data_IF_712879550321
#
_entry.id   IF_712879550321
#
_cell.length_a   1.000
_cell.length_b   1.000
_cell.length_c   1.000
_cell.angle_alpha   90.00
_cell.angle_beta   90.00
_cell.angle_gamma   90.00
#
_symmetry.space_group_name_H-M   'P 1'
#
loop_
_entity.id
_entity.type
_entity.pdbx_description
1 polymer ?
#
# COMPACT_ATOMS: atom_id res chain seq x y z
N UNK A 1 -4.57 -14.94 14.72
CA UNK A 1 -4.34 -13.51 14.67
C UNK A 1 -2.81 -13.27 14.92
N UNK A 2 -2.92 -12.39 14.25
CA UNK A 2 -1.97 -11.37 14.68
C UNK A 2 -2.26 -9.90 14.63
N UNK A 3 -2.90 -9.89 16.16
CA UNK A 3 -3.29 -8.28 16.41
C UNK A 3 -2.34 -7.47 16.05
N UNK A 4 -2.57 -6.14 15.10
CA UNK A 4 -1.55 -5.41 14.62
C UNK A 4 -0.83 -4.73 16.05
N UNK A 5 0.80 -5.10 16.14
CA UNK A 5 1.00 -5.18 17.46
C UNK A 5 1.47 -3.27 17.30
N UNK A 6 1.60 -2.81 18.57
CA UNK A 6 1.28 -1.67 19.74
C UNK A 6 2.47 -0.53 18.35
N UNK A 7 3.75 -1.40 18.09
CA UNK A 7 4.63 -0.73 16.96
C UNK A 7 4.21 -0.78 15.74
N UNK A 8 3.41 -1.54 15.11
CA UNK A 8 2.18 -1.46 13.68
C UNK A 8 1.67 -0.38 14.12
N UNK A 9 0.44 -0.09 14.33
CA UNK A 9 -0.19 0.75 15.04
C UNK A 9 0.04 2.51 15.27
N UNK A 10 1.23 2.51 16.03
CA UNK A 10 2.12 3.33 16.21
C UNK A 10 2.87 4.54 14.53
N UNK A 11 3.25 3.29 14.57
CA UNK A 11 4.14 3.81 12.92
C UNK A 11 2.95 3.68 11.53
N UNK A 12 1.73 3.24 11.50
CA UNK A 12 1.37 3.04 10.49
C UNK A 12 -0.10 4.24 10.69
N UNK A 13 -0.82 4.32 12.36
CA UNK A 13 -1.62 5.41 12.47
C UNK A 13 -0.88 6.62 12.35
N UNK A 14 0.77 6.82 12.54
CA UNK A 14 0.79 8.21 12.24
C UNK A 14 1.44 8.83 10.74
N UNK A 15 0.99 7.90 10.03
CA UNK A 15 1.46 8.68 8.48
C UNK A 15 1.03 7.73 7.51
N UNK A 16 1.09 6.26 7.43
CA UNK A 16 0.74 5.35 6.36
C UNK A 16 -0.62 5.21 5.66
N UNK A 17 -1.45 5.51 7.21
CA UNK A 17 -3.14 5.66 6.78
C UNK A 17 -3.64 7.27 6.66
N UNK A 18 -3.25 8.12 6.70
CA UNK A 18 -3.65 9.30 6.53
C UNK A 18 -3.59 9.76 5.13
N UNK A 19 -3.67 9.09 4.17
CA UNK A 19 -3.53 9.59 2.69
C UNK A 19 -4.35 10.47 2.48
N UNK A 20 -5.81 9.55 2.66
CA UNK A 20 -6.95 10.74 2.89
C UNK A 20 -7.61 11.87 3.46
N UNK A 21 -6.70 11.89 4.62
CA UNK A 21 -7.39 12.98 5.65
C UNK A 21 -6.05 14.19 5.69
N UNK A 22 -4.82 14.27 5.43
CA UNK A 22 -3.80 14.28 5.74
C UNK A 22 -2.41 13.99 5.06
N UNK A 23 -2.69 14.45 3.34
CA UNK A 23 -1.83 13.58 2.32
C UNK A 23 -0.37 13.99 2.44
N UNK A 24 -0.12 15.45 3.34
CA UNK A 24 1.51 15.81 3.57
C UNK A 24 1.91 14.77 4.12
N UNK A 25 1.32 14.77 5.54
CA UNK A 25 2.21 13.56 6.59
C UNK A 25 2.73 12.30 6.09
N UNK A 26 1.28 11.83 5.03
CA UNK A 26 1.33 10.47 4.25
C UNK A 26 2.70 10.34 3.76
N UNK A 27 2.82 11.37 2.56
CA UNK A 27 3.99 11.58 1.44
C UNK A 27 5.68 11.43 2.54
N UNK A 28 5.47 12.89 3.66
CA UNK A 28 6.51 12.92 4.72
C UNK A 28 6.78 11.38 5.23
N UNK A 29 5.90 10.66 5.54
CA UNK A 29 6.30 8.93 5.67
C UNK A 29 6.57 8.27 4.90
N UNK A 30 5.82 8.27 3.83
CA UNK A 30 7.01 7.23 2.90
C UNK A 30 8.21 8.14 2.13
N UNK A 31 8.60 9.60 2.06
CA UNK A 31 9.99 9.89 1.91
C UNK A 31 11.16 9.52 2.73
N UNK A 32 10.94 9.80 4.70
CA UNK A 32 11.21 9.12 5.56
C UNK A 32 11.41 7.74 5.26
N UNK A 33 10.60 6.51 4.89
CA UNK A 33 11.25 4.92 5.16
C UNK A 33 12.86 4.81 4.74
N UNK A 34 13.26 5.37 3.73
CA UNK A 34 14.44 4.57 3.53
C UNK A 34 15.63 5.40 4.66
N UNK A 35 15.42 6.27 5.14
CA UNK A 35 16.13 7.06 5.95
C UNK A 35 15.77 6.15 7.39
N UNK A 36 14.49 6.02 7.61
CA UNK A 36 14.01 5.36 8.78
C UNK A 36 14.93 3.58 8.91
N UNK A 37 14.29 2.71 8.07
CA UNK A 37 15.14 1.86 7.83
C UNK A 37 16.95 1.82 7.71
N UNK A 38 17.70 2.98 7.29
CA UNK A 38 19.21 2.95 7.45
C UNK A 38 19.33 3.47 8.50
N UNK A 39 18.64 4.04 9.30
CA UNK A 39 19.01 4.56 10.90
C UNK A 39 17.75 3.85 11.46
N UNK A 40 17.69 1.94 11.85
CA UNK A 40 17.03 2.13 12.90
C UNK A 40 17.62 0.92 13.42
N UNK A 41 18.89 1.72 14.64
CA UNK A 41 19.46 0.74 15.51
C UNK A 41 18.34 0.07 16.94
N UNK A 42 17.22 0.04 16.41
CA UNK A 42 16.37 -0.69 17.99
C UNK A 42 15.49 -1.76 16.89
N UNK A 43 15.31 -1.65 15.27
CA UNK A 43 14.41 -3.09 14.25
C UNK A 43 13.15 -2.58 14.67
N UNK A 44 12.60 -1.48 14.58
CA UNK A 44 11.28 -0.46 15.00
C UNK A 44 10.55 -0.57 13.37
N UNK A 45 11.37 0.37 12.81
CA UNK A 45 11.02 -0.18 11.36
C UNK A 45 11.25 -1.35 10.61
N UNK A 46 12.24 -2.00 10.63
CA UNK A 46 12.19 -3.17 9.93
C UNK A 46 11.45 -4.21 10.74
N UNK A 47 11.01 -4.37 11.72
CA UNK A 47 9.57 -4.84 12.36
C UNK A 47 8.42 -4.39 12.03
N UNK A 48 8.05 -3.26 11.69
CA UNK A 48 7.38 -2.72 11.08
C UNK A 48 6.84 -3.17 9.74
N UNK A 49 7.89 -3.17 8.43
CA UNK A 49 8.13 -3.53 7.29
C UNK A 49 7.65 -5.31 7.20
N UNK A 50 8.40 -5.99 8.10
CA UNK A 50 7.87 -7.52 8.22
C UNK A 50 6.72 -7.58 8.59
N UNK A 51 5.89 -6.85 9.65
CA UNK A 51 4.09 -7.18 10.33
C UNK A 51 3.70 -6.54 8.71
N UNK A 52 3.77 -5.19 8.37
CA UNK A 52 2.97 -4.78 6.83
C UNK A 52 2.85 -6.29 5.92
N UNK A 53 4.28 -6.81 5.93
CA UNK A 53 4.26 -8.05 4.85
C UNK A 53 3.19 -8.87 5.08
N UNK A 54 3.16 -9.55 5.99
CA UNK A 54 2.27 -10.14 6.41
C UNK A 54 0.85 -9.93 6.89
N UNK A 55 0.72 -9.04 7.01
CA UNK A 55 -0.53 -8.18 7.06
C UNK A 55 -1.55 -8.66 5.23
N UNK A 56 -0.15 -8.11 4.45
CA UNK A 56 -0.27 -8.19 3.15
C UNK A 56 -0.90 -9.95 2.75
N UNK A 57 0.22 -10.83 3.12
CA UNK A 57 0.17 -11.85 2.82
C UNK A 57 -0.85 -12.92 3.24
N UNK A 58 -1.26 -12.51 4.55
CA UNK A 58 -2.03 -13.05 5.54
C UNK A 58 -3.72 -12.41 5.68
N UNK A 59 -3.74 -11.42 4.80
CA UNK A 59 -4.94 -11.01 4.59
C UNK A 59 -5.75 -10.40 5.67
N UNK A 60 -5.28 -9.88 6.77
CA UNK A 60 -4.99 -9.90 8.05
C UNK A 60 -5.46 -9.01 8.75
N UNK A 61 -5.32 -7.38 7.65
CA UNK A 61 -5.40 -5.90 8.66
C UNK A 61 -7.18 -6.08 8.26
N UNK A 62 -7.79 -6.12 9.09
CA UNK A 62 -9.33 -5.84 8.81
C UNK A 62 -9.62 -4.14 7.90
N UNK A 63 -10.81 -4.58 7.27
CA UNK A 63 -11.38 -3.54 6.76
C UNK A 63 -11.74 -2.55 7.73
N UNK A 64 -11.41 -0.33 7.19
CA UNK A 64 -11.71 -0.14 8.16
C UNK A 64 -13.14 0.86 8.41
N UNK A 65 -14.05 0.12 7.35
CA UNK A 65 -15.18 0.79 7.41
C UNK A 65 -16.50 -0.42 6.56
N UNK A 66 -17.19 -0.76 7.32
CA UNK A 66 -18.51 -1.88 7.06
C UNK A 66 -18.82 -1.59 5.27
N UNK A 67 -17.89 -0.48 4.70
CA UNK A 67 -18.58 -0.48 3.48
C UNK A 67 -17.27 -1.19 2.43
N UNK A 68 -16.47 -1.35 3.24
CA UNK A 68 -15.12 -1.77 2.85
C UNK A 68 -14.97 -3.06 2.54
N UNK A 69 -14.58 -3.98 1.57
CA UNK A 69 -14.10 -5.09 1.57
C UNK A 69 -12.78 -5.56 1.97
N UNK A 70 -12.79 -7.08 2.62
CA UNK A 70 -11.22 -7.12 2.78
C UNK A 70 -10.30 -6.95 1.42
N UNK A 71 -10.40 -7.36 -0.10
CA UNK A 71 -10.06 -7.30 -0.76
C UNK A 71 -9.73 -5.92 -1.38
N UNK A 72 -10.74 -5.01 -1.26
CA UNK A 72 -9.95 -3.42 -1.07
C UNK A 72 -8.92 -2.76 -0.26
N UNK A 73 -9.18 -3.15 1.10
CA UNK A 73 -8.28 -3.25 1.83
C UNK A 73 -6.38 -3.91 1.68
N UNK A 74 -6.97 -5.13 1.10
CA UNK A 74 -5.61 -5.77 0.64
C UNK A 74 -5.14 -4.89 -0.48
N UNK A 75 -5.42 -4.45 -1.69
CA UNK A 75 -5.31 -3.99 -2.58
C UNK A 75 -4.77 -2.20 -2.13
N UNK A 76 -5.66 -1.71 -1.03
CA UNK A 76 -4.87 -0.13 -0.36
C UNK A 76 -3.68 -1.03 -0.03
N UNK A 77 -3.25 -1.82 0.98
CA UNK A 77 -2.03 -1.83 1.36
C UNK A 77 -1.22 -2.67 0.65
N UNK A 78 -1.11 -3.00 -0.64
CA UNK A 78 -0.47 -2.82 -1.81
C UNK A 78 0.27 -1.61 -1.75
N UNK A 79 -0.97 -0.59 -2.37
CA UNK A 79 -0.49 0.42 -2.23
C UNK A 79 0.21 1.55 -1.33
N UNK A 80 0.25 1.31 -0.53
CA UNK A 80 0.86 1.94 0.79
C UNK A 80 2.43 1.24 0.84
N UNK A 81 2.11 -0.22 0.68
CA UNK A 81 3.89 -1.00 0.46
C UNK A 81 4.49 -0.16 -0.67
N UNK A 82 3.96 -0.04 -1.83
CA UNK A 82 4.55 0.36 -2.99
C UNK A 82 4.80 1.42 -2.91
N UNK A 83 4.30 2.38 -2.04
CA UNK A 83 4.52 3.78 -1.53
C UNK A 83 5.67 4.16 -0.54
N UNK A 84 5.78 3.26 0.46
CA UNK A 84 6.33 3.34 1.25
C UNK A 84 7.73 2.62 1.00
N UNK A 85 8.21 1.09 0.58
CA UNK A 85 8.67 -0.04 0.61
C UNK A 85 9.52 -0.21 -0.93
N UNK A 86 9.20 0.33 -1.61
CA UNK A 86 9.33 0.52 -3.06
C UNK A 86 8.40 -0.55 -4.11
N UNK A 87 8.95 -0.84 -5.50
CA UNK A 87 8.32 -1.73 -6.52
C UNK A 87 8.18 -2.95 -6.43
N UNK A 88 8.86 -3.74 -5.08
CA UNK A 88 8.99 -5.19 -4.80
C UNK A 88 8.14 -5.47 -4.18
N UNK A 89 7.19 -6.73 -4.21
CA UNK A 89 5.89 -7.12 -3.94
C UNK A 89 6.39 -7.29 -2.49
N UNK A 90 5.21 -7.44 -1.74
CA UNK A 90 5.61 -7.65 -0.35
C UNK A 90 6.17 -9.06 -0.12
N UNK A 91 6.74 -9.40 0.79
CA UNK A 91 7.25 -11.09 0.41
C UNK A 91 6.22 -11.98 0.82
N UNK A 92 5.92 -12.65 0.05
CA UNK A 92 4.95 -13.81 0.09
C UNK A 92 3.68 -13.47 0.13
N UNK A 93 3.25 -11.97 -0.68
CA UNK A 93 2.25 -11.65 -1.09
C UNK A 93 1.46 -12.46 -2.28
N UNK A 94 0.46 -13.06 -1.86
CA UNK A 94 -0.47 -14.22 -2.95
C UNK A 94 -0.91 -13.61 -4.11
N UNK A 95 -1.44 -12.09 -4.21
CA UNK A 95 -1.71 -11.45 -5.34
C UNK A 95 -0.86 -10.45 -6.12
N UNK A 96 -0.08 -10.49 -6.16
CA UNK A 96 0.73 -9.09 -6.12
C UNK A 96 0.39 -8.09 -7.40
N UNK A 97 0.57 -6.97 -7.44
CA UNK A 97 -0.01 -6.15 -8.46
C UNK A 97 1.68 -6.08 -9.53
N UNK A 98 0.99 -6.49 -10.98
CA UNK A 98 2.15 -6.20 -12.15
C UNK A 98 2.81 -5.32 -12.11
N UNK A 99 4.23 -5.60 -11.92
CA UNK A 99 5.13 -4.24 -12.24
C UNK A 99 4.92 -3.25 -13.22
N UNK A 100 4.15 -3.08 -14.20
CA UNK A 100 3.91 -2.47 -15.63
C UNK A 100 2.41 -1.85 -15.27
N UNK A 101 2.08 -1.76 -14.19
CA UNK A 101 0.39 -1.83 -14.20
C UNK A 101 1.04 -0.34 -12.66
N UNK A 102 1.89 -0.10 -12.18
CA UNK A 102 2.56 0.88 -11.51
C UNK A 102 2.37 2.18 -12.64
N UNK A 103 2.04 3.11 -11.97
CA UNK A 103 2.17 4.06 -12.27
C UNK A 103 1.71 4.74 -13.90
N UNK A 104 0.94 3.36 -14.56
CA UNK A 104 0.21 3.58 -15.68
C UNK A 104 -0.96 3.19 -15.60
N UNK A 105 -1.31 1.78 -15.04
CA UNK A 105 -3.02 2.10 -14.75
C UNK A 105 -3.25 1.57 -13.58
N UNK A 106 -2.60 1.87 -12.47
CA UNK A 106 -2.40 2.27 -11.34
C UNK A 106 -1.80 3.00 -10.43
N UNK A 107 -2.29 4.03 -9.63
CA UNK A 107 -2.15 5.30 -9.26
C UNK A 107 -2.36 4.71 -7.27
N UNK A 108 -1.49 5.38 -6.70
CA UNK A 108 -0.94 5.23 -5.67
C UNK A 108 -1.56 6.86 -4.86
N UNK A 109 -1.69 6.90 -4.17
CA UNK A 109 -1.92 8.07 -3.23
C UNK A 109 -0.91 8.92 -3.34
N UNK A 110 0.42 8.01 -2.93
CA UNK A 110 1.61 8.92 -2.85
C UNK A 110 2.04 9.53 -4.88
N UNK A 111 1.59 8.80 -5.78
CA UNK A 111 1.57 9.49 -6.65
C UNK A 111 0.42 10.42 -7.61
N UNK A 112 -0.72 10.46 -6.71
CA UNK A 112 -1.78 11.31 -6.53
C UNK A 112 -1.35 13.07 -5.63
N UNK A 113 -0.84 13.12 -4.51
CA UNK A 113 -0.21 13.83 -3.88
C UNK A 113 1.07 14.17 -3.95
N UNK A 114 2.11 13.33 -4.25
CA UNK A 114 3.67 13.79 -4.30
C UNK A 114 4.42 14.17 -5.39
N UNK A 115 3.41 13.64 -6.80
CA UNK A 115 3.78 13.63 -7.93
C UNK A 115 2.81 15.11 -9.05
N UNK A 116 3.03 16.11 -9.69
CA UNK A 116 2.98 17.48 -9.88
C UNK A 116 3.36 17.04 -11.39
N UNK A 117 3.04 17.77 -12.25
CA UNK A 117 3.29 18.26 -13.35
C UNK A 117 4.67 18.09 -13.80
N UNK A 118 5.11 19.08 -12.57
CA UNK A 118 7.00 19.34 -12.92
C UNK A 118 7.63 18.97 -11.12
N UNK A 119 8.55 18.64 -11.15
CA UNK A 119 9.68 18.78 -10.25
C UNK A 119 9.48 19.70 -9.37
N UNK A 120 9.45 20.71 -9.84
CA UNK A 120 9.36 22.11 -8.97
C UNK A 120 7.98 21.91 -8.17
N UNK A 121 7.13 21.49 -8.55
CA UNK A 121 5.56 21.70 -8.10
C UNK A 121 4.97 20.18 -7.19
N UNK A 122 6.51 19.32 -7.04
CA UNK A 122 6.07 18.26 -6.68
C UNK A 122 6.32 18.15 -5.19
N UNK A 123 6.61 16.84 -4.95
CA UNK A 123 7.23 16.85 -3.08
C UNK A 123 8.82 16.77 -3.35
N UNK A 124 9.31 17.63 -2.17
CA UNK A 124 10.80 17.40 -2.61
C UNK A 124 11.56 15.96 -3.05
N UNK A 125 10.77 15.01 -2.23
CA UNK A 125 11.19 13.29 -2.02
C UNK A 125 11.06 12.91 -3.64
N UNK A 126 9.70 13.83 -3.92
CA UNK A 126 9.25 12.69 -5.53
C UNK A 126 9.96 12.61 -6.64
N UNK A 127 10.85 13.02 -6.97
CA UNK A 127 12.23 12.76 -7.98
C UNK A 127 13.15 11.61 -7.64
N UNK A 128 13.20 11.10 -6.30
CA UNK A 128 14.38 10.29 -6.16
C UNK A 128 13.34 8.79 -6.15
N UNK A 129 11.98 9.46 -5.09
CA UNK A 129 10.77 8.32 -6.08
C UNK A 129 10.40 7.27 -6.71
N UNK A 130 10.37 8.75 -7.41
CA UNK A 130 10.08 8.36 -9.46
C UNK A 130 11.57 7.31 -10.08
N UNK A 131 12.55 7.97 -9.42
CA UNK A 131 13.79 7.24 -9.78
C UNK A 131 14.09 5.63 -9.52
N UNK A 132 13.76 5.42 -8.25
CA UNK A 132 13.82 4.44 -7.45
C UNK A 132 12.58 3.43 -8.21
N UNK A 133 11.54 3.70 -8.59
CA UNK A 133 10.63 2.46 -9.40
C UNK A 133 10.71 2.85 -10.72
N UNK A 134 11.80 3.41 -11.54
CA UNK A 134 11.79 3.43 -13.01
C UNK A 134 10.12 4.37 -13.51
N UNK A 135 10.15 5.19 -12.49
CA UNK A 135 8.87 5.96 -13.25
C UNK A 135 9.10 7.03 -13.23
N UNK A 136 8.45 8.18 -14.85
CA UNK A 136 9.04 9.49 -15.00
C UNK A 136 7.72 10.55 -14.30
N UNK A 137 7.86 11.31 -14.47
CA UNK A 137 6.65 12.19 -14.29
C UNK A 137 5.88 12.58 -15.45
N UNK A 138 5.88 11.51 -16.55
CA UNK A 138 5.25 11.87 -17.79
C UNK A 138 4.09 10.97 -17.65
N UNK A 139 4.43 9.75 -16.94
CA UNK A 139 3.98 8.16 -16.77
C UNK A 139 3.05 8.84 -16.17
N UNK A 140 2.85 9.46 -14.71
CA UNK A 140 2.18 9.94 -13.60
C UNK A 140 1.05 10.45 -14.63
N UNK A 141 1.85 11.42 -15.05
CA UNK A 141 0.63 12.91 -15.61
C UNK A 141 -0.73 11.60 -16.93
N UNK A 142 0.11 10.95 -17.46
CA UNK A 142 -0.40 10.35 -18.27
C UNK A 142 -1.40 9.10 -17.74
N UNK A 143 -1.17 8.75 -16.46
CA UNK A 143 -2.08 7.89 -16.00
C UNK A 143 -3.10 8.88 -15.38
N UNK A 144 -2.80 9.55 -14.55
CA UNK A 144 -3.70 10.45 -13.58
C UNK A 144 -4.99 10.99 -15.46
N UNK A 145 -4.70 11.45 -16.16
CA UNK A 145 -5.36 11.66 -17.68
C UNK A 145 -6.39 10.84 -17.77
N UNK A 146 -5.54 9.34 -18.15
CA UNK A 146 -6.24 7.74 -18.40
C UNK A 146 -7.41 7.96 -17.22
N UNK A 147 -7.21 7.85 -16.13
CA UNK A 147 -7.70 7.49 -14.90
C UNK A 147 -9.51 8.53 -14.87
N UNK A 148 -9.29 9.68 -15.49
CA UNK A 148 -9.98 10.73 -15.24
C UNK A 148 -11.38 10.28 -16.29
N UNK A 149 -11.19 9.28 -16.84
CA UNK A 149 -11.75 8.80 -18.50
C UNK A 149 -12.34 7.12 -18.49
N UNK A 150 -11.68 6.95 -17.09
CA UNK A 150 -11.85 5.36 -17.18
C UNK A 150 -12.02 4.76 -15.51
N UNK A 151 -12.27 4.24 -14.91
CA UNK A 151 -12.47 3.47 -13.64
C UNK A 151 -11.01 2.98 -12.95
N UNK A 152 -9.96 2.98 -12.42
CA UNK A 152 -8.72 2.64 -12.43
C UNK A 152 -8.61 2.86 -11.01
N UNK A 153 -8.20 1.80 -9.80
CA UNK A 153 -8.07 2.08 -8.56
C UNK A 153 -7.89 0.57 -7.72
N UNK A 154 -8.60 0.00 -8.16
CA UNK A 154 -8.77 -1.50 -7.09
C UNK A 154 -8.70 -2.65 -8.16
N UNK A 155 -8.34 -3.96 -8.78
CA UNK A 155 -8.72 -4.72 -9.15
C UNK A 155 -9.90 -5.75 -8.69
N UNK A 156 -10.74 -6.13 -9.74
CA UNK A 156 -12.11 -7.37 -9.22
C UNK A 156 -10.88 -8.33 -8.03
N UNK A 157 -11.39 -9.13 -7.19
CA UNK A 157 -10.67 -9.91 -6.03
C UNK A 157 -10.42 -11.04 -7.39
N UNK A 158 -9.39 -11.29 -7.60
CA UNK A 158 -9.22 -12.95 -8.25
C UNK A 158 -9.77 -13.94 -8.09
N UNK A 159 -10.19 -15.29 -8.79
CA UNK A 159 -11.09 -16.55 -8.77
C UNK A 159 -9.87 -17.27 -7.34
N UNK A 160 -10.34 -18.35 -6.79
CA UNK A 160 -9.69 -18.15 -4.93
C UNK A 160 -9.79 -17.52 -4.29
N UNK A 161 -10.13 -16.18 -4.35
CA UNK A 161 -9.29 -15.09 -3.27
C UNK A 161 -10.35 -15.96 -2.17
N UNK A 162 -11.28 -16.11 -1.74
CA UNK A 162 -12.35 -16.01 -0.98
C UNK A 162 -12.54 -17.39 -0.23
N UNK A 163 -11.78 -18.67 -0.94
CA UNK A 163 -11.25 -19.87 -0.69
C UNK A 163 -10.32 -19.90 0.15
N UNK A 164 -8.95 -18.63 -0.60
CA UNK A 164 -7.69 -18.60 -0.03
C UNK A 164 -8.56 -18.05 1.67
N UNK A 165 -8.66 -16.83 1.83
CA UNK A 165 -9.62 -16.33 2.81
C UNK A 165 -10.00 -17.55 3.87
N UNK A 166 -10.59 -18.36 3.60
CA UNK A 166 -11.05 -19.44 4.22
C UNK A 166 -10.06 -20.45 4.75
N UNK A 167 -8.59 -20.89 3.95
CA UNK A 167 -7.59 -21.36 4.15
C UNK A 167 -7.19 -20.63 5.54
N UNK A 168 -6.82 -19.34 5.29
CA UNK A 168 -5.87 -18.79 5.91
C UNK A 168 -6.82 -18.52 7.73
N UNK A 169 -7.95 -18.65 7.56
CA UNK A 169 -9.05 -18.67 8.80
C UNK A 169 -8.88 -19.79 9.66
N UNK A 170 -9.13 -20.94 8.63
CA UNK A 170 -8.87 -22.21 9.53
C UNK A 170 -7.41 -22.52 9.62
N UNK A 171 -6.64 -22.45 9.57
CA UNK A 171 -4.94 -22.32 9.69
C UNK A 171 -5.22 -21.36 10.86
N UNK A 172 -6.14 -20.74 11.40
CA UNK A 172 -6.16 -19.22 12.61
C UNK A 172 -5.21 -18.13 12.42
N UNK A 173 -4.81 -18.22 10.99
CA UNK A 173 -3.80 -16.72 10.77
C UNK A 173 -4.66 -15.22 10.85
N UNK A 174 -5.55 -15.30 10.44
CA UNK A 174 -6.82 -14.44 10.40
C UNK A 174 -8.13 -14.52 11.19
N UNK A 175 -9.10 -13.79 11.06
CA UNK A 175 -10.57 -13.83 11.48
C UNK A 175 -11.33 -13.46 10.39
N UNK A 176 -12.80 -14.09 10.26
CA UNK A 176 -13.50 -14.08 9.18
C UNK A 176 -13.87 -12.66 9.23
N UNK A 177 -13.98 -11.26 8.27
CA UNK A 177 -14.56 -10.37 8.25
C UNK A 177 -15.80 -10.47 7.86
N UNK A 178 -16.71 -9.22 8.05
CA UNK A 178 -17.96 -9.15 7.25
C UNK A 178 -17.93 -9.06 5.87
N UNK A 179 -18.88 -9.80 5.12
CA UNK A 179 -19.25 -9.71 3.50
C UNK A 179 -18.25 -10.53 2.89
N UNK A 180 -17.67 -11.67 3.92
CA UNK A 180 -16.39 -12.64 3.76
C UNK A 180 -17.09 -14.27 3.27
N UNK A 181 -18.98 -14.37 3.64
CA UNK A 181 -19.81 -15.61 3.48
C UNK A 181 -19.56 -15.70 2.10
N UNK A 182 -19.90 -17.41 1.95
CA UNK A 182 -19.89 -17.98 0.68
C UNK A 182 -21.08 -17.63 -0.03
#
# INVERSE_FOLDING_TARGET
MIPASKTFRAIFGSGFNLADDEPGIYIEACEEVPEKLSNDPRGRYQAFKEEFATHIRDSSFAPASEGDTQWMTDEWLRNVWYDAFGPEPAPGDPYPVPAEDWGHRRLTDYMLHAVNETPELSSAGAPAWLETRGLTFADISAAVDLSATQSVGFRSAPEGWLEHLKDLTDRGLREPQPGELP
#
